data_IF_189046774396
#
_entry.id   IF_189046774396
#
_cell.length_a   1.000
_cell.length_b   1.000
_cell.length_c   1.000
_cell.angle_alpha   90.00
_cell.angle_beta   90.00
_cell.angle_gamma   90.00
#
_symmetry.space_group_name_H-M   'P 1'
#
loop_
_entity.id
_entity.type
_entity.pdbx_description
1 polymer ?
#
# COMPACT_ATOMS: atom_id res chain seq x y z
N UNK A 1 29.97 29.33 26.49
CA UNK A 1 28.52 28.67 25.18
C UNK A 1 27.03 28.39 25.73
N UNK A 2 26.66 29.18 25.05
CA UNK A 2 25.05 29.77 24.89
C UNK A 2 23.99 28.35 24.68
N UNK A 3 23.47 27.44 25.83
CA UNK A 3 22.40 26.88 25.31
C UNK A 3 20.89 27.28 24.74
N UNK A 4 21.28 26.77 23.35
CA UNK A 4 20.04 26.70 22.71
C UNK A 4 18.80 26.38 23.49
N UNK A 5 18.11 26.93 24.13
CA UNK A 5 16.65 26.88 24.50
C UNK A 5 15.95 26.74 23.54
N UNK A 6 15.66 25.69 22.46
CA UNK A 6 14.47 25.64 21.61
C UNK A 6 13.36 25.99 22.44
N UNK A 7 12.62 27.09 22.58
CA UNK A 7 11.42 27.28 22.56
C UNK A 7 10.01 26.30 21.63
N UNK A 8 10.07 25.62 22.62
CA UNK A 8 8.70 25.22 21.83
C UNK A 8 7.01 25.94 22.26
N UNK A 9 6.91 26.68 21.20
CA UNK A 9 5.72 27.55 21.62
C UNK A 9 4.35 26.75 21.54
N UNK A 10 3.74 26.86 22.52
CA UNK A 10 2.41 26.10 22.31
C UNK A 10 1.65 26.03 21.50
N UNK A 11 2.04 24.59 20.80
CA UNK A 11 0.76 24.30 19.68
C UNK A 11 -1.49 24.11 19.81
N UNK A 12 -0.95 25.48 20.55
CA UNK A 12 -2.50 25.54 21.17
C UNK A 12 -3.51 26.21 20.10
N UNK A 13 -3.11 25.93 18.78
CA UNK A 13 -3.50 26.70 17.60
C UNK A 13 -4.08 25.51 16.30
N UNK A 14 -3.90 24.19 16.66
CA UNK A 14 -4.58 23.18 15.92
C UNK A 14 -6.04 23.06 16.07
N UNK A 15 -7.08 23.60 15.04
CA UNK A 15 -8.11 23.10 14.99
C UNK A 15 -8.46 21.20 15.52
N UNK A 16 -9.53 21.37 16.25
CA UNK A 16 -9.55 19.71 16.93
C UNK A 16 -10.29 18.53 15.72
N UNK A 17 -8.74 18.15 15.38
CA UNK A 17 -8.61 17.06 14.36
C UNK A 17 -9.36 15.97 14.54
N UNK A 18 -10.39 15.80 15.61
CA UNK A 18 -10.66 14.42 15.64
C UNK A 18 -12.05 13.83 14.77
N UNK A 19 -12.22 14.30 13.86
CA UNK A 19 -13.51 14.09 13.35
C UNK A 19 -12.86 14.71 11.66
N UNK A 20 -12.54 15.63 10.83
CA UNK A 20 -12.46 15.96 9.64
C UNK A 20 -11.75 14.84 8.71
N UNK A 21 -12.89 14.68 7.93
CA UNK A 21 -12.65 14.01 6.95
C UNK A 21 -11.60 14.81 5.78
N UNK A 22 -10.17 14.98 5.29
CA UNK A 22 -10.08 15.52 4.53
C UNK A 22 -10.42 16.01 3.12
N UNK A 23 -10.14 16.56 2.29
CA UNK A 23 -10.64 16.75 1.04
C UNK A 23 -10.17 15.85 0.21
N UNK A 24 -9.46 14.87 0.59
CA UNK A 24 -9.28 13.59 -0.47
C UNK A 24 -10.08 12.22 0.06
N UNK A 25 -10.90 12.83 1.39
CA UNK A 25 -11.16 11.63 2.14
C UNK A 25 -11.16 10.45 3.04
N UNK A 26 -9.45 10.82 3.34
CA UNK A 26 -8.78 9.87 4.17
C UNK A 26 -8.94 10.58 6.06
N UNK A 27 -9.62 9.70 6.26
CA UNK A 27 -9.45 9.51 7.61
C UNK A 27 -8.55 9.31 8.41
N UNK A 28 -8.21 9.80 10.15
CA UNK A 28 -7.10 9.17 10.58
C UNK A 28 -7.04 7.97 11.13
N UNK A 29 -8.37 6.82 11.11
CA UNK A 29 -8.34 5.27 11.00
C UNK A 29 -7.69 4.96 9.98
N UNK A 30 -7.79 5.48 8.37
CA UNK A 30 -7.17 4.85 7.08
C UNK A 30 -5.67 4.70 7.33
N UNK A 31 -5.35 5.65 8.29
CA UNK A 31 -3.59 6.10 8.30
C UNK A 31 -3.04 4.75 9.04
N UNK A 32 -4.38 4.13 10.10
CA UNK A 32 -3.73 2.74 11.07
C UNK A 32 -2.85 1.61 10.57
N UNK A 33 -1.86 1.46 11.46
CA UNK A 33 -0.50 -0.05 10.88
C UNK A 33 -2.13 -0.95 11.33
N UNK A 34 -1.53 -1.75 10.27
CA UNK A 34 -2.34 -3.24 10.36
C UNK A 34 -3.02 -3.64 10.87
N UNK A 35 -3.99 -4.33 10.40
CA UNK A 35 -4.91 -5.31 11.40
C UNK A 35 -4.27 -6.87 11.08
N UNK A 36 -4.06 -7.06 12.46
CA UNK A 36 -3.11 -8.54 13.23
C UNK A 36 -3.89 -9.79 12.75
N UNK A 37 -4.68 -9.25 11.64
CA UNK A 37 -5.19 -10.79 11.18
C UNK A 37 -4.83 -11.76 9.99
N UNK A 38 -3.55 -11.32 9.48
CA UNK A 38 -3.05 -11.93 8.15
C UNK A 38 -2.79 -13.45 8.66
N UNK A 39 -2.63 -14.46 7.68
CA UNK A 39 -2.38 -15.29 7.92
C UNK A 39 -0.34 -15.65 7.73
N UNK A 40 -0.31 -16.56 8.38
CA UNK A 40 1.48 -16.50 7.99
C UNK A 40 1.75 -16.57 6.55
N UNK A 41 1.07 -17.23 6.12
CA UNK A 41 1.31 -17.56 4.53
C UNK A 41 1.66 -15.84 3.45
N UNK A 42 0.23 -15.05 4.42
CA UNK A 42 0.27 -13.92 3.51
C UNK A 42 1.22 -12.93 3.95
N UNK A 43 1.38 -13.12 5.49
CA UNK A 43 2.93 -11.83 5.58
C UNK A 43 4.23 -12.60 4.93
N UNK A 44 4.49 -14.25 4.40
CA UNK A 44 5.72 -14.66 3.99
C UNK A 44 5.53 -14.05 1.94
N UNK A 45 4.16 -13.90 1.60
CA UNK A 45 4.11 -13.27 0.47
C UNK A 45 4.67 -11.93 0.25
N UNK A 46 3.70 -11.34 1.37
CA UNK A 46 3.91 -9.54 1.50
C UNK A 46 5.26 -9.35 1.74
N UNK A 47 6.30 -9.91 2.25
CA UNK A 47 7.85 -9.60 2.60
C UNK A 47 8.44 -10.19 1.59
N UNK A 48 8.20 -11.25 1.18
CA UNK A 48 8.94 -11.57 -0.77
C UNK A 48 8.93 -10.73 -1.79
N UNK A 49 7.33 -9.81 -1.59
CA UNK A 49 6.94 -8.29 -2.46
C UNK A 49 7.59 -7.53 -2.28
N UNK A 50 7.74 -7.19 -1.09
CA UNK A 50 8.07 -5.94 -1.06
C UNK A 50 9.60 -6.08 -1.34
N UNK A 51 10.40 -6.84 -0.68
CA UNK A 51 12.04 -6.95 -0.81
C UNK A 51 12.09 -7.08 -2.41
N UNK A 52 11.25 -7.59 -3.60
CA UNK A 52 11.17 -7.39 -4.93
C UNK A 52 11.28 -5.80 -5.20
N UNK A 53 10.22 -5.42 -4.64
CA UNK A 53 10.05 -3.97 -5.20
C UNK A 53 11.08 -3.00 -4.64
N UNK A 54 11.86 -3.08 -3.57
CA UNK A 54 12.82 -2.54 -3.01
C UNK A 54 14.34 -2.66 -3.78
N UNK A 55 14.14 -4.35 -4.24
CA UNK A 55 15.42 -4.39 -5.24
C UNK A 55 15.05 -3.51 -6.64
N UNK A 56 13.66 -3.06 -6.87
CA UNK A 56 13.83 -2.48 -8.42
C UNK A 56 13.65 -1.17 -7.83
N UNK A 57 13.93 -0.24 -6.65
CA UNK A 57 13.92 0.92 -6.53
C UNK A 57 12.21 1.56 -6.23
N UNK A 58 11.73 0.72 -6.08
CA UNK A 58 10.29 0.78 -5.78
C UNK A 58 9.66 0.86 -4.98
N UNK A 59 8.99 2.35 -3.79
CA UNK A 59 8.61 2.62 -2.53
C UNK A 59 7.28 2.00 -2.87
N UNK A 60 6.62 1.29 -1.73
CA UNK A 60 5.41 0.82 -1.24
C UNK A 60 5.31 0.65 0.50
N UNK A 61 3.42 0.82 0.18
CA UNK A 61 3.15 1.34 1.72
C UNK A 61 2.28 0.15 1.79
N UNK A 62 2.05 -0.47 2.80
CA UNK A 62 0.78 -1.42 2.55
C UNK A 62 -0.40 -0.93 3.65
N UNK A 63 -1.38 -1.88 2.96
CA UNK A 63 -2.43 -1.29 3.98
C UNK A 63 -3.24 -0.26 3.14
N UNK A 64 -3.29 0.42 2.18
CA UNK A 64 -3.61 1.77 1.99
C UNK A 64 -4.94 1.53 1.70
N UNK A 65 -5.52 2.42 2.34
CA UNK A 65 -7.66 2.67 1.53
C UNK A 65 -7.91 3.59 0.58
N UNK A 66 -7.74 3.26 -0.34
CA UNK A 66 -8.19 3.90 -1.82
C UNK A 66 -9.31 4.72 -1.57
N UNK A 67 -9.78 5.75 -2.15
CA UNK A 67 -10.91 6.79 -2.46
C UNK A 67 -12.15 6.06 -2.42
N UNK A 68 -12.31 5.04 -2.90
CA UNK A 68 -13.66 3.88 -3.19
C UNK A 68 -13.67 3.12 -2.11
N UNK A 69 -13.10 3.05 -1.00
CA UNK A 69 -13.27 2.33 0.34
C UNK A 69 -12.28 1.04 0.47
N UNK A 70 -11.71 0.45 -0.59
CA UNK A 70 -11.31 -0.33 -0.76
C UNK A 70 -9.71 -0.10 -0.24
N UNK A 71 -9.45 -1.37 -0.18
CA UNK A 71 -7.98 -1.35 1.10
C UNK A 71 -7.09 -2.19 -0.17
N UNK A 72 -5.85 -1.45 -0.77
CA UNK A 72 -4.95 -2.35 -1.06
C UNK A 72 -3.88 -2.94 -0.31
N UNK A 73 -3.50 -4.29 -0.29
CA UNK A 73 -2.08 -5.05 0.35
C UNK A 73 -1.44 -4.23 0.61
N UNK A 74 -1.12 -3.83 -0.88
CA UNK A 74 0.44 -3.01 -0.87
C UNK A 74 -0.14 -1.85 -2.25
N UNK A 75 0.33 -0.52 -2.00
CA UNK A 75 0.32 0.28 -2.73
C UNK A 75 1.52 0.79 -3.31
N UNK A 76 2.25 0.70 -4.67
CA UNK A 76 3.57 0.98 -4.68
C UNK A 76 4.00 2.28 -5.98
N UNK A 77 4.75 2.68 -5.97
CA UNK A 77 5.36 4.09 -6.88
C UNK A 77 6.78 3.69 -6.98
N UNK A 78 6.61 3.83 -8.31
CA UNK A 78 7.82 3.64 -9.05
C UNK A 78 8.68 4.91 -9.30
N UNK A 79 10.25 5.13 -9.71
CA UNK A 79 10.76 6.53 -9.43
C UNK A 79 10.32 7.06 -11.15
N UNK A 80 9.65 6.41 -11.84
CA UNK A 80 8.82 6.77 -12.98
C UNK A 80 7.37 7.71 -12.73
N UNK A 81 6.87 7.41 -11.41
CA UNK A 81 5.68 7.94 -11.09
C UNK A 81 4.66 7.01 -11.32
N UNK A 82 4.72 6.27 -11.98
CA UNK A 82 3.54 4.65 -12.51
C UNK A 82 3.21 4.21 -10.61
N UNK A 83 1.48 4.08 -10.89
CA UNK A 83 1.37 3.39 -9.34
C UNK A 83 1.10 1.84 -9.51
N UNK A 84 1.64 1.11 -9.07
CA UNK A 84 0.57 0.12 -8.88
C UNK A 84 0.26 -0.49 -7.59
N UNK A 85 -0.97 -1.49 -7.70
CA UNK A 85 -1.75 -2.28 -6.61
C UNK A 85 -1.50 -3.84 -7.11
N UNK A 86 -0.84 -3.89 -5.80
CA UNK A 86 -0.24 -5.62 -5.20
C UNK A 86 -1.53 -6.64 -4.14
N UNK A 87 -2.23 -7.36 -4.98
CA UNK A 87 -3.63 -8.11 -3.74
C UNK A 87 -2.47 -9.11 -3.64
N UNK A 88 -2.81 -9.35 -2.32
CA UNK A 88 -1.78 -10.77 -2.00
C UNK A 88 -2.98 -12.08 -1.35
N UNK A 89 -2.75 -13.03 -2.08
CA UNK A 89 -3.94 -14.32 -2.16
C UNK A 89 -2.90 -15.33 -1.32
N UNK A 90 -3.21 -15.69 -0.36
CA UNK A 90 -2.58 -16.86 0.65
C UNK A 90 -3.04 -18.28 -0.14
N UNK A 91 -4.03 -18.23 -0.68
CA UNK A 91 -4.20 -19.63 -1.22
C UNK A 91 -5.65 -19.33 -2.44
N UNK A 92 -5.94 -20.43 -2.60
CA UNK A 92 -6.96 -20.72 -3.82
C UNK A 92 -8.10 -20.15 -3.28
N UNK A 93 -8.41 -20.92 -2.05
CA UNK A 93 -9.71 -20.25 -1.39
C UNK A 93 -9.72 -18.54 -0.62
N UNK A 94 -9.00 -18.36 -0.75
CA UNK A 94 -9.00 -16.53 -0.38
C UNK A 94 -9.17 -15.70 -1.71
N UNK A 95 -8.62 -16.34 -2.92
CA UNK A 95 -8.30 -15.70 -4.35
C UNK A 95 -10.01 -16.10 -4.42
N UNK A 96 -10.61 -17.76 -4.41
CA UNK A 96 -12.09 -17.54 -4.68
C UNK A 96 -13.28 -16.78 -4.44
N UNK A 97 -12.97 -16.24 -2.61
CA UNK A 97 -13.65 -15.46 -1.81
C UNK A 97 -13.83 -14.04 -2.37
N UNK A 98 -12.63 -13.70 -2.89
CA UNK A 98 -13.08 -12.28 -3.22
C UNK A 98 -12.55 -12.24 -4.75
N UNK A 99 -13.73 -11.40 -5.75
CA UNK A 99 -13.77 -11.04 -6.99
C UNK A 99 -13.79 -9.32 -6.96
N UNK A 100 -13.78 -8.67 -5.82
CA UNK A 100 -13.62 -7.23 -6.19
C UNK A 100 -12.62 -6.78 -6.84
N UNK A 101 -11.23 -7.39 -6.81
CA UNK A 101 -10.03 -6.99 -8.22
C UNK A 101 -10.09 -5.63 -8.79
N UNK A 102 -11.84 -6.28 -9.54
CA UNK A 102 -11.83 -5.19 -10.55
C UNK A 102 -11.71 -3.31 -10.43
N UNK A 103 -12.32 -3.48 -9.22
CA UNK A 103 -12.44 -2.05 -8.29
C UNK A 103 -11.11 -1.20 -7.82
N UNK A 104 -9.95 -1.99 -8.17
CA UNK A 104 -8.65 -1.52 -7.74
C UNK A 104 -7.97 -1.02 -9.19
N UNK A 105 -8.47 -1.46 -10.91
CA UNK A 105 -7.98 -0.64 -11.78
C UNK A 105 -8.12 0.25 -12.09
N UNK A 106 -9.18 1.64 -11.60
CA UNK A 106 -9.33 2.72 -11.87
C UNK A 106 -8.17 3.38 -10.80
N UNK A 107 -7.38 3.05 -10.17
CA UNK A 107 -6.32 3.31 -8.86
C UNK A 107 -4.91 3.03 -9.08
N UNK A 108 -4.96 2.53 -10.24
CA UNK A 108 -3.36 1.58 -11.05
C UNK A 108 -2.87 2.13 -11.90
N UNK A 109 -1.60 2.11 -12.26
CA UNK A 109 -1.13 1.40 -13.78
C UNK A 109 -0.81 0.75 -14.19
N UNK A 110 -0.74 -0.49 -12.59
CA UNK A 110 -0.47 -1.90 -13.06
C UNK A 110 -0.99 -2.51 -11.69
N UNK A 111 -1.51 -3.59 -12.08
CA UNK A 111 -2.37 -4.76 -10.86
C UNK A 111 -1.59 -5.31 -11.25
N UNK A 112 -1.52 -6.37 -9.68
CA UNK A 112 -0.70 -7.76 -9.78
C UNK A 112 -1.63 -8.44 -8.63
N UNK A 113 -1.54 -9.64 -8.88
CA UNK A 113 -1.86 -10.60 -7.74
C UNK A 113 -0.43 -11.21 -7.02
N UNK A 114 -0.29 -11.22 -5.87
CA UNK A 114 1.28 -12.09 -4.97
C UNK A 114 0.33 -13.10 -4.78
N UNK A 115 0.97 -14.06 -4.97
CA UNK A 115 0.71 -15.43 -4.52
C UNK A 115 1.96 -16.44 -4.31
N UNK A 116 1.96 -17.53 -3.50
CA UNK A 116 3.18 -18.30 -3.48
C UNK A 116 3.12 -19.54 -4.63
N UNK A 117 4.65 -19.75 -4.69
CA UNK A 117 4.96 -20.46 -6.08
C UNK A 117 4.00 -21.68 -6.35
N UNK A 118 3.45 -22.23 -5.51
CA UNK A 118 2.51 -23.12 -5.41
C UNK A 118 0.97 -23.33 -5.79
N UNK A 119 0.61 -22.00 -6.31
CA UNK A 119 -0.72 -21.46 -6.47
C UNK A 119 -1.29 -22.12 -7.70
N UNK A 120 -2.13 -22.60 -7.90
CA UNK A 120 -2.46 -22.71 -9.42
C UNK A 120 -2.88 -21.44 -10.31
N UNK A 121 -2.07 -21.39 -10.45
CA UNK A 121 -1.64 -20.04 -11.82
C UNK A 121 -2.74 -19.69 -12.54
N UNK A 122 -3.46 -20.72 -13.43
CA UNK A 122 -4.41 -21.07 -14.28
C UNK A 122 -5.79 -20.59 -13.85
N UNK A 123 -5.71 -20.32 -12.32
CA UNK A 123 -6.89 -19.54 -11.99
C UNK A 123 -7.35 -18.14 -11.93
N UNK A 124 -5.71 -17.25 -12.47
CA UNK A 124 -5.81 -15.94 -11.96
C UNK A 124 -6.17 -15.48 -13.38
N UNK A 125 -6.64 -14.44 -13.40
CA UNK A 125 -7.45 -13.29 -14.35
C UNK A 125 -6.06 -12.89 -15.45
N UNK A 126 -6.11 -13.58 -16.57
CA UNK A 126 -5.15 -13.01 -17.63
C UNK A 126 -4.96 -11.54 -17.84
N UNK A 127 -6.04 -10.61 -16.98
CA UNK A 127 -5.30 -9.50 -17.34
C UNK A 127 -4.96 -8.71 -16.07
N UNK A 128 -4.46 -9.94 -15.14
CA UNK A 128 -3.55 -9.11 -14.06
C UNK A 128 -2.75 -10.02 -14.28
N UNK A 129 -1.53 -8.92 -13.42
CA UNK A 129 -0.28 -9.21 -14.10
C UNK A 129 0.10 -10.69 -12.74
N UNK A 130 0.68 -11.13 -12.12
CA UNK A 130 1.28 -11.90 -11.73
C UNK A 130 2.76 -11.97 -10.88
N UNK A 131 2.75 -12.40 -9.51
CA UNK A 131 4.05 -12.11 -8.95
C UNK A 131 4.06 -13.61 -8.22
N UNK A 132 5.21 -14.08 -8.00
CA UNK A 132 5.28 -15.30 -7.09
C UNK A 132 6.57 -14.76 -6.06
N UNK A 133 5.90 -15.15 -4.63
CA UNK A 133 6.51 -15.03 -3.25
C UNK A 133 6.29 -15.55 -2.59
N UNK A 134 7.78 -15.63 -1.64
CA UNK A 134 7.70 -16.09 -0.21
C UNK A 134 8.42 -15.41 0.80
N UNK A 135 8.91 -16.04 1.85
CA UNK A 135 8.91 -15.02 2.68
C UNK A 135 11.02 -15.10 2.41
N UNK A 136 11.60 -15.33 1.20
CA UNK A 136 12.75 -15.15 1.07
C UNK A 136 12.91 -13.93 -0.07
N UNK A 137 11.98 -14.05 -1.60
CA UNK A 137 12.12 -13.23 -2.54
C UNK A 137 10.57 -13.55 -3.01
N UNK A 138 10.99 -12.48 -4.09
CA UNK A 138 9.64 -12.67 -5.51
C UNK A 138 10.42 -12.47 -6.82
N UNK A 139 9.03 -12.84 -7.55
CA UNK A 139 9.24 -12.59 -9.34
C UNK A 139 8.49 -12.19 -10.01
N UNK A 140 8.49 -11.15 -10.59
CA UNK A 140 7.29 -11.16 -11.91
C UNK A 140 6.95 -12.05 -12.37
N UNK A 141 6.03 -13.34 -12.82
CA UNK A 141 5.64 -14.15 -13.67
C UNK A 141 4.82 -13.86 -14.74
N UNK A 142 3.93 -12.71 -14.69
CA UNK A 142 3.20 -12.02 -15.89
C UNK A 142 3.40 -10.62 -15.18
N UNK A 143 3.65 -9.72 -16.31
CA UNK A 143 3.23 -8.28 -16.36
C UNK A 143 2.18 -7.95 -16.84
N UNK A 144 1.49 -6.75 -16.52
CA UNK A 144 0.22 -6.09 -16.91
C UNK A 144 0.17 -4.78 -17.01
N UNK A 145 -0.44 -3.75 -18.13
CA UNK A 145 -0.52 -2.40 -18.09
C UNK A 145 -2.33 -2.09 -18.00
N UNK A 146 -2.14 -1.51 -17.59
CA UNK A 146 -3.73 -0.56 -17.62
C UNK A 146 -3.95 0.21 -18.13
N UNK A 147 -4.78 0.95 -18.77
CA UNK A 147 -4.83 2.56 -19.45
C UNK A 147 -4.61 3.06 -18.38
N UNK A 148 -3.54 4.33 -18.70
CA UNK A 148 -3.11 5.26 -18.03
C UNK A 148 -4.06 6.04 -16.98
N UNK A 149 -3.78 6.10 -15.58
CA UNK A 149 -4.48 6.89 -14.66
C UNK A 149 -4.29 8.20 -15.12
N UNK A 150 -5.55 8.90 -15.25
CA UNK A 150 -6.10 10.83 -15.61
C UNK A 150 -5.19 11.29 -14.14
N UNK A 151 -4.26 12.19 -14.69
CA UNK A 151 -3.61 13.38 -13.90
C UNK A 151 -4.22 13.77 -12.65
N UNK A 152 -5.29 14.63 -12.76
CA UNK A 152 -6.03 14.37 -11.49
C UNK A 152 -6.23 12.85 -10.42
N UNK A 153 -6.32 12.03 -11.08
CA UNK A 153 -6.46 10.89 -9.60
C UNK A 153 -5.23 10.17 -9.55
N UNK A 154 -4.04 10.66 -11.02
CA UNK A 154 -2.74 10.21 -9.76
C UNK A 154 -2.46 11.29 -8.77
N UNK A 155 -2.19 12.21 -9.25
CA UNK A 155 -2.30 13.59 -7.97
C UNK A 155 -3.08 13.39 -6.90
N UNK A 156 -4.45 13.09 -6.66
CA UNK A 156 -4.65 12.48 -5.85
C UNK A 156 -4.66 10.87 -4.63
N UNK A 157 -3.72 10.36 -5.70
CA UNK A 157 -3.34 8.92 -5.01
C UNK A 157 -1.33 9.31 -4.25
N UNK A 158 -0.76 10.28 -4.90
CA UNK A 158 -0.01 10.77 -4.67
C UNK A 158 0.23 11.35 -3.51
N UNK A 159 -0.59 12.25 -3.41
CA UNK A 159 -0.93 13.06 -2.05
C UNK A 159 -1.18 12.22 -0.90
N UNK A 160 -1.80 11.28 -1.04
CA UNK A 160 -2.62 10.03 -0.12
C UNK A 160 -1.51 9.57 -0.20
N UNK A 161 -0.68 8.95 -0.56
CA UNK A 161 0.31 7.86 -0.31
C UNK A 161 1.54 8.58 0.88
N UNK A 162 1.63 10.09 0.36
CA UNK A 162 2.72 10.77 0.81
C UNK A 162 1.99 11.28 2.59
N UNK A 163 0.75 11.59 2.76
CA UNK A 163 0.59 11.24 3.69
C UNK A 163 0.25 10.27 4.86
N UNK A 164 -0.17 9.03 4.03
CA UNK A 164 -0.32 7.95 4.73
C UNK A 164 1.62 7.97 5.60
N UNK A 165 2.31 7.52 4.69
CA UNK A 165 3.44 7.10 4.53
C UNK A 165 4.23 8.51 6.01
N UNK A 166 4.24 9.78 6.31
CA UNK A 166 4.42 10.63 6.69
C UNK A 166 3.77 10.46 8.12
N UNK A 167 2.63 10.05 8.16
CA UNK A 167 1.92 9.95 9.57
C UNK A 167 2.37 8.57 10.02
N UNK A 168 2.77 7.47 9.32
CA UNK A 168 3.07 5.91 9.55
C UNK A 168 4.30 6.59 10.51
N UNK A 169 5.24 6.67 9.53
CA UNK A 169 6.93 7.31 9.48
C UNK A 169 6.66 7.87 11.39
N UNK A 170 6.26 8.74 11.40
CA UNK A 170 5.82 9.61 13.07
C UNK A 170 5.52 8.58 14.21
N UNK A 171 4.75 7.88 13.80
CA UNK A 171 3.81 7.01 14.69
C UNK A 171 5.04 5.35 15.18
N UNK A 172 5.96 5.49 14.16
CA UNK A 172 7.04 4.28 14.41
C UNK A 172 8.20 4.79 15.33
N UNK A 173 8.38 6.42 14.79
CA UNK A 173 9.50 7.25 15.51
C UNK A 173 9.23 7.40 16.83
N UNK A 174 7.93 7.63 17.28
CA UNK A 174 7.30 7.43 18.52
C UNK A 174 6.87 6.69 19.23
N UNK A 175 7.26 5.39 18.61
CA UNK A 175 7.41 3.97 19.73
C UNK A 175 8.65 3.53 19.61
N UNK A 176 9.41 4.55 18.81
CA UNK A 176 10.84 3.62 19.22
C UNK A 176 11.25 4.76 20.45
N UNK A 177 11.25 5.73 20.76
CA UNK A 177 11.61 6.90 21.53
C UNK A 177 10.84 6.79 23.11
N UNK A 178 10.31 5.52 23.03
CA UNK A 178 9.42 5.42 24.33
C UNK A 178 9.93 3.92 24.90
#
# INVERSE_FOLDING_TARGET
MPQLAVVWGRFDRWPNMTDSKSEDGLSLADIGLEDGRQSDAALAIRRGTMRLLTQFNIACLPEVVLPNHRRADLMALTDKGEIWIIEIKSGLADFQADDKWPDYLPYCDRFYFAVAPDFPSDKLPAQAGMIFADSYGAEIMRDNTQPKLAAARRNLLLRRMARIGGFRWLRLRDRAEN
#
